data_IF_913030856788
#
_entry.id   IF_913030856788
#
_cell.length_a   1.000
_cell.length_b   1.000
_cell.length_c   1.000
_cell.angle_alpha   90.00
_cell.angle_beta   90.00
_cell.angle_gamma   90.00
#
_symmetry.space_group_name_H-M   'P 1'
#
loop_
_entity.id
_entity.type
_entity.pdbx_description
1 polymer ?
#
# COMPACT_ATOMS: atom_id res chain seq x y z
N UNK A 1 14.68 28.07 9.05
CA UNK A 1 13.05 27.53 8.90
C UNK A 1 13.03 26.36 9.53
N UNK A 2 12.06 27.11 10.87
CA UNK A 2 11.82 25.75 12.04
C UNK A 2 11.74 24.69 11.12
N UNK A 3 11.54 23.16 11.00
CA UNK A 3 11.50 21.88 10.74
C UNK A 3 9.78 21.50 11.02
N UNK A 4 9.38 21.78 10.01
CA UNK A 4 7.80 21.46 10.32
C UNK A 4 7.42 20.35 10.81
N UNK A 5 6.85 19.92 12.35
CA UNK A 5 6.66 18.90 12.65
C UNK A 5 5.54 17.96 11.89
N UNK A 6 6.41 16.95 11.55
CA UNK A 6 5.18 15.58 11.01
C UNK A 6 4.61 14.74 12.32
N UNK A 7 3.03 15.11 12.32
CA UNK A 7 2.46 14.52 13.09
C UNK A 7 1.83 12.65 12.76
N UNK A 8 1.83 12.74 11.45
CA UNK A 8 0.67 11.95 10.54
C UNK A 8 1.90 11.28 9.32
N UNK A 9 2.65 10.57 9.69
CA UNK A 9 3.08 10.05 8.53
C UNK A 9 3.13 8.14 7.84
N UNK A 10 2.95 8.14 6.41
CA UNK A 10 2.96 6.62 6.31
C UNK A 10 4.09 6.04 5.28
N UNK A 11 5.25 5.31 5.88
CA UNK A 11 6.10 4.76 4.83
C UNK A 11 6.30 3.97 3.79
N UNK A 12 5.81 3.99 2.51
CA UNK A 12 5.46 3.47 1.01
C UNK A 12 6.54 2.31 0.16
N UNK A 13 6.61 1.95 0.31
CA UNK A 13 7.33 1.14 -0.89
C UNK A 13 8.00 1.61 -1.98
N UNK A 14 7.11 1.85 -2.96
CA UNK A 14 7.66 3.21 -4.50
C UNK A 14 6.75 4.08 -4.75
N UNK A 15 7.28 4.81 -5.34
CA UNK A 15 6.54 6.25 -5.71
C UNK A 15 4.77 5.88 -6.68
N UNK A 16 5.07 5.01 -6.82
CA UNK A 16 3.32 4.12 -7.23
C UNK A 16 2.43 4.89 -6.01
N UNK A 17 2.50 3.59 -5.44
CA UNK A 17 2.14 3.74 -3.42
C UNK A 17 1.87 5.28 -2.99
N UNK A 18 2.78 5.75 -3.12
CA UNK A 18 2.72 7.21 -2.90
C UNK A 18 1.98 8.08 -3.40
N UNK A 19 1.63 8.04 -4.74
CA UNK A 19 0.58 8.52 -5.74
C UNK A 19 -0.68 7.91 -5.48
N UNK A 20 -0.63 6.61 -5.29
CA UNK A 20 -2.31 5.64 -5.41
C UNK A 20 -3.17 6.12 -4.05
N UNK A 21 -2.28 5.87 -2.85
CA UNK A 21 -2.66 6.20 -1.48
C UNK A 21 -3.81 7.26 -1.79
N UNK A 22 -3.62 8.37 -1.68
CA UNK A 22 -3.92 9.45 -1.76
C UNK A 22 -5.71 10.08 -2.44
N UNK A 23 -5.48 9.34 -3.78
CA UNK A 23 -6.81 9.45 -5.06
C UNK A 23 -7.56 8.16 -4.03
N UNK A 24 -6.92 7.14 -3.66
CA UNK A 24 -7.87 5.92 -2.93
C UNK A 24 -8.55 6.22 -1.49
N UNK A 25 -7.64 7.35 -0.80
CA UNK A 25 -8.86 8.05 0.61
C UNK A 25 -9.66 8.65 0.09
N UNK A 26 -9.13 9.46 -0.70
CA UNK A 26 -10.37 10.85 -1.47
C UNK A 26 -11.73 9.67 -2.31
N UNK A 27 -11.57 8.94 -2.64
CA UNK A 27 -12.56 8.44 -3.67
C UNK A 27 -13.10 7.73 -2.23
N UNK A 28 -12.50 7.36 -0.84
CA UNK A 28 -13.50 6.97 0.17
C UNK A 28 -14.09 8.54 1.43
N UNK A 29 -13.75 9.60 0.99
CA UNK A 29 -14.81 10.67 1.62
C UNK A 29 -13.42 11.30 2.47
N UNK A 30 -12.43 11.15 2.34
CA UNK A 30 -11.16 11.91 2.92
C UNK A 30 -10.64 13.15 2.22
N UNK A 31 -10.76 14.47 2.49
CA UNK A 31 -10.20 15.35 1.44
C UNK A 31 -8.62 14.90 2.01
N UNK A 32 -8.13 14.74 0.92
CA UNK A 32 -5.99 14.31 1.25
C UNK A 32 -5.15 15.61 1.69
N UNK A 33 -5.84 16.85 0.69
CA UNK A 33 -5.28 18.53 0.72
C UNK A 33 -4.56 18.31 -0.27
N UNK A 34 -4.64 19.64 -0.54
CA UNK A 34 -4.08 20.11 -2.06
C UNK A 34 -2.80 20.66 -2.03
N UNK A 35 -2.43 20.62 -1.03
CA UNK A 35 -0.39 21.01 -1.01
C UNK A 35 0.04 19.67 -0.19
N UNK A 36 1.35 19.60 -0.10
CA UNK A 36 2.10 18.58 1.18
C UNK A 36 1.97 19.77 2.32
N UNK A 37 1.38 20.80 2.48
CA UNK A 37 1.32 21.00 4.19
C UNK A 37 0.13 21.10 4.43
N UNK A 38 -0.75 20.20 3.51
CA UNK A 38 -2.14 20.14 4.00
C UNK A 38 -2.75 19.37 4.13
N UNK A 39 -1.90 17.70 3.89
CA UNK A 39 -1.72 16.75 3.32
C UNK A 39 -2.43 15.70 4.48
N UNK A 40 -3.38 15.45 4.80
CA UNK A 40 -4.10 14.43 6.09
C UNK A 40 -2.75 13.76 7.01
N UNK A 41 -2.28 12.85 5.71
CA UNK A 41 -0.71 12.19 6.48
C UNK A 41 0.11 12.56 5.47
N UNK A 42 1.36 12.95 5.74
CA UNK A 42 2.36 12.73 4.92
C UNK A 42 3.21 11.51 4.35
N UNK A 43 3.46 11.03 3.08
CA UNK A 43 3.54 9.84 2.38
C UNK A 43 5.19 9.88 1.83
N UNK A 44 6.22 9.32 2.44
CA UNK A 44 7.71 9.22 2.05
C UNK A 44 7.36 7.40 1.26
N UNK A 45 8.31 7.86 0.04
CA UNK A 45 8.55 6.48 -0.42
C UNK A 45 10.08 6.41 -0.47
N UNK A 46 10.56 5.13 0.39
CA UNK A 46 11.95 4.64 0.71
C UNK A 46 13.15 4.25 -0.64
N UNK A 47 11.75 3.97 -1.70
CA UNK A 47 12.75 3.21 -3.10
C UNK A 47 13.70 2.02 -3.20
N UNK A 48 13.79 1.47 -2.16
CA UNK A 48 14.93 -0.03 -1.90
C UNK A 48 13.82 -0.88 -1.58
N UNK A 49 14.53 -2.20 -2.19
CA UNK A 49 14.29 -3.62 -1.66
C UNK A 49 14.71 -3.52 -0.16
N UNK A 50 15.09 -3.39 0.28
CA UNK A 50 15.76 -3.12 1.85
C UNK A 50 15.11 -2.23 2.89
N UNK A 51 13.65 -2.68 2.56
CA UNK A 51 12.43 -1.55 2.58
C UNK A 51 12.67 -0.86 4.13
N UNK A 52 12.82 -1.67 4.93
CA UNK A 52 12.65 -0.99 6.51
C UNK A 52 13.93 -1.75 7.04
N UNK A 53 15.17 -1.01 7.73
CA UNK A 53 15.84 -1.18 9.08
C UNK A 53 15.04 -1.15 10.28
N UNK A 54 15.51 -1.95 11.06
CA UNK A 54 15.02 -1.61 12.74
C UNK A 54 15.72 0.17 12.70
N UNK A 55 16.93 0.59 12.47
CA UNK A 55 17.29 1.97 12.49
C UNK A 55 16.26 2.75 11.83
N UNK A 56 15.63 2.64 11.08
CA UNK A 56 14.74 3.61 10.76
C UNK A 56 13.46 3.94 11.24
N UNK A 57 13.12 2.74 11.47
CA UNK A 57 11.69 2.43 12.44
C UNK A 57 12.21 3.32 13.59
N UNK A 58 12.98 2.86 14.43
CA UNK A 58 13.59 3.56 15.36
C UNK A 58 13.92 5.24 15.17
N UNK A 59 14.41 5.35 14.27
CA UNK A 59 14.74 6.93 13.83
C UNK A 59 13.39 7.72 13.63
N UNK A 60 12.19 7.28 12.86
CA UNK A 60 11.19 7.73 12.95
C UNK A 60 9.99 7.94 14.17
N UNK A 61 10.18 6.77 14.57
CA UNK A 61 9.06 6.59 15.92
C UNK A 61 9.79 7.33 17.17
N UNK A 62 11.01 8.18 17.36
CA UNK A 62 11.77 9.01 17.91
C UNK A 62 11.92 10.47 17.09
N UNK A 63 10.79 10.76 16.00
CA UNK A 63 10.92 11.97 15.61
C UNK A 63 10.08 12.89 16.20
N UNK A 64 10.25 13.88 16.88
CA UNK A 64 9.80 15.12 17.80
C UNK A 64 8.55 15.60 17.19
N UNK A 65 7.64 14.58 18.04
CA UNK A 65 6.14 15.17 17.93
C UNK A 65 5.25 14.09 17.42
N UNK A 66 5.99 13.02 16.93
CA UNK A 66 5.36 11.67 15.77
C UNK A 66 4.29 11.23 16.33
N UNK A 67 3.15 11.61 16.08
CA UNK A 67 1.55 10.88 16.47
C UNK A 67 1.35 9.41 16.15
N UNK A 68 1.71 9.06 14.48
CA UNK A 68 1.42 7.85 13.97
C UNK A 68 2.46 8.19 12.72
N UNK A 69 2.90 6.61 12.54
CA UNK A 69 3.76 5.43 12.01
C UNK A 69 2.94 4.69 11.05
N UNK A 70 2.88 4.65 9.96
CA UNK A 70 2.51 3.26 9.16
C UNK A 70 3.56 3.09 7.94
N UNK A 71 3.29 1.80 8.17
CA UNK A 71 4.45 0.92 7.16
C UNK A 71 3.53 -0.07 6.10
N UNK A 72 3.75 0.56 4.70
CA UNK A 72 3.32 0.01 3.61
C UNK A 72 4.18 -0.65 2.67
N UNK A 73 4.14 -2.19 3.05
CA UNK A 73 4.96 -2.93 2.70
C UNK A 73 4.52 -4.06 2.11
N UNK A 74 5.08 -4.48 -0.03
CA UNK A 74 4.81 -5.72 -0.21
C UNK A 74 5.07 -7.00 0.50
N UNK A 75 4.14 -7.70 0.27
CA UNK A 75 4.70 -9.11 0.67
C UNK A 75 5.28 -10.07 0.09
N UNK A 76 5.23 -9.68 -1.50
CA UNK A 76 5.93 -10.49 -2.12
C UNK A 76 5.73 -11.95 -2.26
N UNK A 77 6.49 -12.66 -2.58
CA UNK A 77 6.08 -14.06 -2.04
C UNK A 77 6.24 -14.84 -0.71
N UNK A 78 6.67 -14.25 0.03
CA UNK A 78 6.63 -14.58 1.32
C UNK A 78 6.04 -13.75 2.17
N UNK A 79 4.96 -13.92 2.49
CA UNK A 79 4.24 -12.66 3.60
C UNK A 79 4.74 -12.98 4.73
N UNK A 80 4.62 -14.34 5.62
CA UNK A 80 5.28 -14.30 6.77
C UNK A 80 6.69 -14.42 7.28
N UNK A 81 7.79 -14.05 6.04
CA UNK A 81 9.14 -13.16 6.01
C UNK A 81 8.83 -12.11 5.96
N UNK A 82 8.34 -11.64 5.35
CA UNK A 82 8.16 -9.83 5.64
C UNK A 82 7.55 -9.78 6.35
N UNK A 83 6.80 -9.98 6.86
CA UNK A 83 6.25 -9.93 8.19
C UNK A 83 7.38 -9.68 9.59
N UNK A 84 7.77 -11.26 9.54
CA UNK A 84 9.04 -11.64 10.62
C UNK A 84 9.72 -10.62 10.59
N UNK A 85 10.15 -9.95 9.56
CA UNK A 85 11.58 -9.31 9.25
C UNK A 85 10.95 -7.39 9.98
N UNK A 86 9.68 -6.91 9.32
CA UNK A 86 9.62 -6.15 9.98
C UNK A 86 9.14 -6.44 11.87
N UNK A 87 8.52 -7.34 11.77
CA UNK A 87 8.48 -7.23 13.66
C UNK A 87 9.64 -7.60 14.36
N UNK A 88 10.64 -8.25 13.54
CA UNK A 88 12.25 -8.25 14.42
C UNK A 88 12.93 -6.73 14.40
N UNK A 89 12.66 -6.27 13.00
CA UNK A 89 13.10 -4.92 13.28
C UNK A 89 11.99 -3.73 14.71
N UNK A 90 11.25 -4.16 14.64
CA UNK A 90 10.44 -3.24 15.60
C UNK A 90 10.61 -3.77 16.82
N UNK A 91 10.92 -4.89 17.51
CA UNK A 91 11.02 -5.78 18.52
C UNK A 91 11.80 -4.59 19.71
N UNK A 92 13.08 -3.95 19.12
CA UNK A 92 13.41 -3.34 20.11
C UNK A 92 13.14 -2.12 20.77
N UNK A 93 12.04 -1.40 19.97
CA UNK A 93 11.31 -0.22 20.32
C UNK A 93 10.03 -0.59 20.87
N UNK A 94 9.52 -1.65 20.13
CA UNK A 94 7.81 -2.26 20.12
C UNK A 94 8.03 -4.19 20.98
N UNK A 95 8.61 -4.23 21.86
CA UNK A 95 8.96 -5.61 22.68
C UNK A 95 7.64 -6.19 22.59
N UNK A 96 6.40 -5.79 22.65
CA UNK A 96 5.21 -6.40 22.75
C UNK A 96 3.95 -6.00 21.47
N UNK A 97 5.11 -6.71 20.19
CA UNK A 97 4.46 -6.48 19.01
C UNK A 97 4.36 -7.80 18.70
N UNK A 98 3.27 -8.12 17.85
CA UNK A 98 2.12 -9.56 17.71
C UNK A 98 3.04 -10.46 16.95
N UNK A 99 3.26 -11.64 17.50
CA UNK A 99 3.73 -12.55 16.80
C UNK A 99 3.19 -12.74 15.50
N UNK A 100 1.78 -12.71 15.57
CA UNK A 100 1.15 -13.04 14.03
C UNK A 100 0.66 -11.79 13.53
N UNK A 101 0.58 -11.23 12.11
CA UNK A 101 -0.09 -9.95 12.18
C UNK A 101 -1.76 -10.24 11.44
N UNK A 102 -2.08 -9.16 12.42
CA UNK A 102 -3.68 -9.19 11.71
C UNK A 102 -4.21 -9.04 10.77
N UNK A 103 -5.02 -9.62 10.16
CA UNK A 103 -5.92 -9.79 8.95
C UNK A 103 -6.34 -8.42 8.25
N UNK A 104 -6.58 -7.60 9.65
CA UNK A 104 -6.93 -5.99 9.60
C UNK A 104 -5.91 -4.96 9.46
N UNK A 105 -4.86 -5.55 9.21
CA UNK A 105 -3.64 -4.78 9.74
C UNK A 105 -3.60 -4.29 10.78
N UNK A 106 -2.21 -4.40 11.37
CA UNK A 106 -1.26 -3.61 12.64
C UNK A 106 -1.94 -2.29 13.00
N UNK A 107 -2.91 -2.21 13.97
CA UNK A 107 -2.40 -0.86 14.58
C UNK A 107 -2.05 -1.01 16.26
N UNK A 108 -0.76 -0.08 16.46
CA UNK A 108 -0.25 -0.78 17.83
C UNK A 108 0.15 0.46 18.53
N UNK A 109 -0.60 0.61 19.74
CA UNK A 109 -0.44 2.37 20.51
C UNK A 109 0.94 2.30 21.44
N UNK A 110 1.55 2.68 21.31
CA UNK A 110 2.77 3.06 22.64
C UNK A 110 2.40 3.22 23.87
N UNK A 111 2.95 3.22 24.47
CA UNK A 111 2.73 3.42 26.01
C UNK A 111 2.98 5.02 26.18
N UNK A 112 3.84 5.74 25.09
CA UNK A 112 4.29 7.26 24.54
C UNK A 112 3.14 7.24 24.21
N UNK A 113 2.05 6.90 23.64
CA UNK A 113 1.07 7.23 22.72
C UNK A 113 0.59 8.01 21.25
N UNK A 114 1.84 7.25 20.87
CA UNK A 114 2.64 7.19 19.64
C UNK A 114 2.15 5.94 18.71
N UNK A 115 0.94 5.81 17.94
CA UNK A 115 0.55 4.52 17.35
C UNK A 115 1.68 4.02 15.91
N UNK A 116 1.99 2.75 15.94
CA UNK A 116 2.50 2.07 14.83
C UNK A 116 1.78 1.29 14.17
N UNK A 117 1.43 1.56 12.84
CA UNK A 117 0.85 0.75 11.70
C UNK A 117 1.49 -0.04 10.86
N UNK A 118 0.85 -1.21 10.30
CA UNK A 118 1.54 -2.03 9.49
C UNK A 118 0.44 -2.65 8.83
N UNK A 119 0.67 -2.26 7.38
CA UNK A 119 -0.19 -3.16 6.13
C UNK A 119 0.72 -3.46 5.39
N UNK A 120 0.22 -5.05 5.11
CA UNK A 120 1.35 -5.74 4.43
C UNK A 120 0.64 -5.81 3.25
N UNK A 121 0.58 -5.61 1.74
CA UNK A 121 -0.17 -5.81 0.77
C UNK A 121 -0.26 -7.32 0.55
N UNK A 122 -0.99 -7.33 -0.47
CA UNK A 122 -2.20 -7.14 -0.84
C UNK A 122 -3.39 -7.13 0.69
N UNK A 123 -3.31 -7.77 1.33
CA UNK A 123 -4.89 -7.97 2.56
C UNK A 123 -4.08 -8.69 3.99
N UNK A 124 -2.74 -8.20 3.94
CA UNK A 124 -1.78 -8.47 5.63
C UNK A 124 -1.94 -10.08 5.62
N UNK A 125 -2.30 -11.17 4.47
CA UNK A 125 -2.33 -12.37 4.46
C UNK A 125 -1.67 -12.76 2.83
N UNK A 126 -1.98 -12.53 1.82
CA UNK A 126 -1.78 -13.11 0.82
C UNK A 126 -0.23 -12.76 0.48
N UNK A 127 0.52 -12.94 -0.15
CA UNK A 127 1.48 -12.30 -1.32
C UNK A 127 0.84 -11.56 -2.90
N UNK A 128 1.69 -10.65 -2.41
CA UNK A 128 1.34 -9.49 -3.75
C UNK A 128 2.11 -8.10 -3.24
N UNK A 129 1.64 -7.71 -4.38
CA UNK A 129 2.20 -5.66 -4.40
C UNK A 129 1.16 -4.94 -4.37
N UNK A 130 1.06 -3.63 -4.88
CA UNK A 130 -0.06 -2.78 -5.12
C UNK A 130 -0.59 -3.46 -5.75
N UNK A 131 -0.09 -3.68 -7.35
CA UNK A 131 -1.06 -4.06 -8.40
C UNK A 131 -1.65 -5.25 -7.98
N UNK A 132 -1.15 -6.19 -7.01
CA UNK A 132 -2.43 -7.43 -6.67
C UNK A 132 -3.78 -6.54 -5.95
N UNK A 133 -3.10 -5.60 -4.99
CA UNK A 133 -4.72 -5.13 -4.10
C UNK A 133 -5.22 -4.72 -4.99
N UNK A 134 -4.61 -3.74 -6.05
CA UNK A 134 -5.52 -2.66 -7.26
C UNK A 134 -6.23 -3.77 -7.84
N UNK A 135 -5.75 -4.90 -7.97
CA UNK A 135 -6.77 -6.05 -8.96
C UNK A 135 -8.01 -6.27 -8.39
N UNK A 136 -7.89 -6.17 -6.88
CA UNK A 136 -9.38 -6.54 -6.21
C UNK A 136 -10.61 -5.57 -6.43
N UNK A 137 -9.88 -3.99 -6.83
CA UNK A 137 -11.25 -3.12 -7.14
C UNK A 137 -11.62 -3.05 -9.08
N UNK A 138 -11.05 -4.14 -9.43
CA UNK A 138 -11.62 -4.51 -10.98
C UNK A 138 -13.37 -4.95 -10.65
N UNK A 139 -13.88 -4.33 -11.39
CA UNK A 139 -15.41 -4.24 -11.11
C UNK A 139 -15.89 -6.15 -11.69
N UNK A 140 -16.66 -6.55 -11.27
CA UNK A 140 -17.16 -8.10 -11.11
C UNK A 140 -17.49 -7.99 -12.96
N UNK A 141 -18.15 -7.09 -13.22
CA UNK A 141 -18.79 -7.28 -14.76
C UNK A 141 -17.96 -7.33 -15.80
N UNK A 142 -16.39 -6.89 -15.44
CA UNK A 142 -15.12 -6.80 -15.75
C UNK A 142 -14.42 -8.02 -15.89
N UNK A 143 -14.96 -9.32 -14.82
CA UNK A 143 -14.05 -10.33 -15.16
C UNK A 143 -13.64 -11.51 -16.25
N UNK A 144 -14.80 -11.07 -16.89
CA UNK A 144 -14.30 -11.74 -18.28
C UNK A 144 -13.44 -10.92 -19.59
N UNK A 145 -12.81 -9.81 -19.09
CA UNK A 145 -12.22 -8.81 -19.89
C UNK A 145 -10.83 -9.32 -19.27
N UNK A 146 -10.97 -9.33 -17.61
CA UNK A 146 -10.04 -8.95 -16.54
C UNK A 146 -9.00 -10.82 -17.02
N UNK A 147 -10.36 -11.76 -16.69
CA UNK A 147 -9.65 -13.21 -17.34
C UNK A 147 -8.64 -12.84 -18.66
N UNK A 148 -9.53 -12.77 -19.85
CA UNK A 148 -8.99 -12.25 -20.80
C UNK A 148 -7.71 -11.65 -20.77
N UNK A 149 -6.97 -10.47 -20.29
CA UNK A 149 -5.83 -9.78 -19.88
C UNK A 149 -4.99 -10.44 -19.18
N UNK A 150 -4.90 -11.60 -18.20
CA UNK A 150 -3.99 -12.31 -17.62
C UNK A 150 -3.58 -13.65 -18.92
N UNK A 151 -4.58 -13.97 -19.46
CA UNK A 151 -4.54 -15.28 -20.77
C UNK A 151 -3.46 -14.65 -21.36
N UNK A 152 -3.53 -13.30 -22.41
CA UNK A 152 -3.10 -12.55 -23.07
C UNK A 152 -1.66 -12.13 -22.75
N UNK A 153 -1.63 -11.73 -21.58
CA UNK A 153 0.37 -11.58 -20.93
C UNK A 153 1.04 -13.10 -20.38
N UNK A 154 -0.05 -14.14 -20.19
CA UNK A 154 0.76 -15.43 -20.14
C UNK A 154 0.94 -16.07 -21.50
N UNK A 155 0.27 -15.66 -22.88
CA UNK A 155 1.03 -15.91 -23.80
C UNK A 155 2.02 -14.79 -24.51
N UNK A 156 1.92 -13.33 -24.17
CA UNK A 156 2.73 -13.00 -24.21
C UNK A 156 4.58 -13.24 -23.91
N UNK A 157 3.98 -13.66 -22.31
CA UNK A 157 5.35 -14.46 -21.80
C UNK A 157 5.99 -15.13 -22.71
N UNK A 158 5.38 -16.07 -22.97
CA UNK A 158 5.53 -17.39 -23.94
C UNK A 158 6.00 -17.21 -24.94
N UNK A 159 5.82 -15.98 -25.73
CA UNK A 159 6.24 -15.28 -26.96
C UNK A 159 7.90 -14.26 -26.60
N UNK A 160 8.14 -14.42 -25.33
CA UNK A 160 9.16 -13.98 -24.95
C UNK A 160 9.29 -12.56 -25.04
N UNK A 161 7.74 -12.05 -24.35
CA UNK A 161 7.58 -10.83 -23.43
C UNK A 161 9.01 -10.56 -21.90
N UNK A 162 9.40 -9.36 -22.06
CA UNK A 162 10.52 -9.47 -21.13
C UNK A 162 10.48 -9.08 -19.53
N UNK A 163 8.99 -8.91 -19.21
CA UNK A 163 8.80 -9.08 -17.52
C UNK A 163 9.01 -10.29 -16.91
N UNK A 164 9.50 -9.93 -15.59
CA UNK A 164 10.13 -11.18 -14.87
C UNK A 164 8.71 -11.53 -14.06
N UNK A 165 8.69 -13.14 -13.71
CA UNK A 165 7.73 -13.54 -12.75
C UNK A 165 7.11 -12.95 -12.06
N UNK A 166 8.07 -12.31 -10.60
CA UNK A 166 7.31 -11.47 -9.96
C UNK A 166 6.50 -10.11 -10.71
N UNK A 167 6.32 -9.72 -11.48
CA UNK A 167 6.08 -8.52 -12.25
C UNK A 167 4.78 -9.04 -12.84
N UNK A 168 4.37 -10.39 -12.61
CA UNK A 168 3.09 -11.07 -13.91
C UNK A 168 1.57 -10.09 -12.90
N UNK A 169 1.87 -10.01 -11.97
CA UNK A 169 0.07 -8.95 -11.37
C UNK A 169 0.33 -7.75 -11.93
N UNK A 170 1.78 -7.01 -11.91
CA UNK A 170 2.07 -5.69 -12.74
C UNK A 170 1.34 -5.69 -14.57
N UNK A 171 2.01 -6.73 -15.02
CA UNK A 171 1.47 -7.16 -16.38
C UNK A 171 0.02 -7.09 -16.59
N UNK A 172 -0.62 -8.19 -15.88
CA UNK A 172 -1.97 -8.16 -15.87
C UNK A 172 -2.63 -7.13 -15.77
N UNK A 173 -2.64 -6.08 -14.87
CA UNK A 173 -3.27 -4.61 -14.44
C UNK A 173 -3.10 -4.03 -15.61
N UNK A 174 -1.74 -3.37 -15.93
CA UNK A 174 -1.35 -2.53 -16.84
C UNK A 174 -2.20 -2.66 -18.47
N UNK A 175 -2.17 -4.21 -18.60
CA UNK A 175 -2.83 -4.72 -20.07
C UNK A 175 -4.11 -4.57 -20.02
N UNK A 176 -4.88 -4.78 -18.74
CA UNK A 176 -6.26 -4.46 -18.35
C UNK A 176 -6.24 -3.25 -19.04
N UNK A 177 -6.11 -2.36 -18.20
CA UNK A 177 -5.96 -0.71 -18.14
C UNK A 177 -5.35 -0.01 -19.39
N UNK A 178 -5.02 -0.59 -20.07
CA UNK A 178 -4.81 -0.50 -21.58
C UNK A 178 -5.89 -0.83 -22.62
N UNK A 179 -7.00 -1.51 -22.66
CA UNK A 179 -8.16 -1.59 -22.92
C UNK A 179 -9.26 -0.78 -22.48
N UNK A 180 -9.00 0.16 -21.26
CA UNK A 180 -10.57 0.87 -20.38
C UNK A 180 -10.46 2.23 -21.17
N UNK A 181 -11.60 3.03 -20.95
CA UNK A 181 -11.53 3.87 -21.67
C UNK A 181 -11.54 5.46 -20.72
N UNK A 182 -10.51 6.20 -21.25
CA UNK A 182 -9.81 6.03 -22.50
C UNK A 182 -8.67 5.02 -21.72
N UNK A 183 -7.78 4.46 -23.13
CA UNK A 183 -6.71 3.80 -23.19
C UNK A 183 -5.51 3.82 -22.05
N UNK A 184 -5.10 2.76 -20.97
CA UNK A 184 -3.68 3.14 -20.95
C UNK A 184 -3.69 4.09 -19.81
N UNK A 185 -4.84 4.06 -18.75
CA UNK A 185 -5.07 4.87 -17.79
C UNK A 185 -4.08 4.39 -16.62
N UNK A 186 -3.18 5.34 -16.17
CA UNK A 186 -2.31 4.81 -14.71
C UNK A 186 -3.28 4.96 -13.77
N UNK A 187 -2.62 4.08 -12.94
CA UNK A 187 -3.07 3.27 -11.96
C UNK A 187 -4.28 4.17 -11.16
N UNK A 188 -3.61 5.65 -10.38
CA UNK A 188 -4.65 6.53 -9.54
C UNK A 188 -5.06 7.34 -10.28
N UNK A 189 -5.32 7.52 -11.36
CA UNK A 189 -6.33 8.14 -12.38
C UNK A 189 -7.52 6.76 -12.61
N UNK A 190 -7.02 5.38 -12.49
CA UNK A 190 -7.90 4.52 -12.62
C UNK A 190 -9.00 4.23 -11.73
N UNK A 191 -8.34 4.76 -10.10
CA UNK A 191 -8.85 4.45 -9.47
C UNK A 191 -10.22 6.12 -9.23
N UNK A 192 -9.58 7.03 -9.69
CA UNK A 192 -10.03 8.87 -9.70
C UNK A 192 -11.48 8.67 -10.60
N UNK A 193 -11.39 8.00 -11.95
CA UNK A 193 -12.36 7.85 -12.43
C UNK A 193 -12.96 6.85 -12.36
N UNK A 194 -13.35 5.53 -11.66
CA UNK A 194 -14.22 4.55 -10.75
C UNK A 194 -13.84 3.70 -11.73
N UNK A 195 -12.67 3.36 -12.94
CA UNK A 195 -12.13 2.70 -13.30
C UNK A 195 -12.14 1.21 -12.50
N UNK A 196 -11.57 1.44 -11.66
CA UNK A 196 -10.96 0.55 -10.40
C UNK A 196 -12.25 0.92 -9.16
N UNK A 197 -13.13 0.54 -8.59
CA UNK A 197 -13.63 0.38 -7.95
C UNK A 197 -13.69 0.87 -6.41
N UNK A 198 -13.15 1.70 -5.61
CA UNK A 198 -12.67 1.89 -4.84
C UNK A 198 -13.43 1.72 -3.69
N UNK A 199 -14.80 1.44 -3.93
CA UNK A 199 -15.42 0.76 -2.35
C UNK A 199 -15.74 -0.25 -2.44
N UNK A 200 -14.29 -1.36 -2.95
CA UNK A 200 -14.62 -2.93 -3.37
C UNK A 200 -14.41 -3.52 -1.46
N UNK A 201 -14.74 -4.32 -0.57
CA UNK A 201 -15.05 -5.22 0.29
C UNK A 201 -13.81 -5.06 0.87
N UNK A 202 -12.72 -5.86 -0.12
CA UNK A 202 -11.20 -5.70 0.26
C UNK A 202 -10.34 -4.14 -0.01
N UNK A 203 -10.63 -3.33 -0.57
CA UNK A 203 -10.63 -1.61 -0.21
C UNK A 203 -10.57 -1.34 1.13
N UNK A 204 -11.61 -1.33 1.28
CA UNK A 204 -12.43 -1.09 2.59
C UNK A 204 -11.49 -1.57 4.19
N UNK A 205 -11.44 -2.86 3.53
CA UNK A 205 -10.28 -3.37 4.80
C UNK A 205 -9.26 -2.44 4.55
N UNK A 206 -8.50 -2.27 3.31
CA UNK A 206 -7.43 -1.20 3.92
C UNK A 206 -7.77 0.40 4.65
N UNK A 207 -8.85 0.94 4.05
CA UNK A 207 -9.28 2.44 4.23
C UNK A 207 -9.57 2.42 5.97
N UNK A 208 -10.29 1.25 6.60
CA UNK A 208 -11.04 1.40 7.42
C UNK A 208 -9.46 1.25 8.73
N UNK A 209 -8.35 0.12 8.22
CA UNK A 209 -7.25 0.24 8.83
C UNK A 209 -5.90 1.70 8.96
N UNK A 210 -6.30 2.27 7.83
CA UNK A 210 -5.36 3.87 7.59
C UNK A 210 -6.61 4.85 8.39
N UNK A 211 -7.63 5.02 8.44
CA UNK A 211 -8.63 5.84 9.22
C UNK A 211 -7.99 5.48 10.73
N UNK A 212 -8.34 4.40 11.12
CA UNK A 212 -7.82 4.19 12.65
C UNK A 212 -6.23 4.23 12.71
N UNK A 213 -5.50 4.32 11.94
CA UNK A 213 -3.70 4.56 12.42
C UNK A 213 -4.27 5.84 12.62
N UNK A 214 -4.68 6.43 11.56
CA UNK A 214 -4.59 8.16 11.66
C UNK A 214 -5.66 8.96 12.38
N UNK A 215 -6.82 8.61 12.89
CA UNK A 215 -7.66 8.94 13.51
C UNK A 215 -8.65 9.66 12.57
N UNK A 216 -8.65 9.26 11.41
CA UNK A 216 -9.69 10.15 10.22
C UNK A 216 -11.00 9.52 9.94
#
# INVERSE_FOLDING_TARGET
>A
MTSKYIAKKLIVEGEQDKRVIPYLIEANGIPWGNTKEKAVVYIEAYGSNQFIDADVISTELKASGLNALGLLVDADDNPSGTWESIRNACLKTIPDIPEELPNSGLVHSMTNGIKLGVWLMPDNQMRGMLETFLAYMIPHQSEPLWQYAQEVVTEARNRGAGFIYPHVDKANIHTWLAWQNPPGRQLHNAIMEHILNPQHPNAQTFVNWFKNLYDL
#
